data_IF_766087677362
#
_entry.id   IF_766087677362
#
_cell.length_a   1.000
_cell.length_b   1.000
_cell.length_c   1.000
_cell.angle_alpha   90.00
_cell.angle_beta   90.00
_cell.angle_gamma   90.00
#
_symmetry.space_group_name_H-M   'P 1'
#
loop_
_entity.id
_entity.type
_entity.pdbx_description
1 polymer ?
#
# COMPACT_ATOMS: atom_id res chain seq x y z
N UNK A 1 -17.53 -9.76 -20.01
CA UNK A 1 -16.79 -9.75 -20.27
C UNK A 1 -15.87 -10.37 -19.09
N UNK A 2 -14.62 -11.43 -19.18
CA UNK A 2 -13.91 -11.23 -18.05
C UNK A 2 -13.04 -10.30 -17.83
N UNK A 3 -12.48 -10.13 -16.54
CA UNK A 3 -11.67 -8.84 -16.10
C UNK A 3 -10.28 -9.14 -16.45
N UNK A 4 -9.63 -8.41 -16.23
CA UNK A 4 -8.26 -8.69 -17.26
C UNK A 4 -7.32 -8.16 -15.87
N UNK A 5 -7.60 -7.10 -14.77
CA UNK A 5 -6.88 -6.52 -14.15
C UNK A 5 -8.19 -6.64 -12.77
N UNK A 6 -7.32 -7.51 -11.30
CA UNK A 6 -7.99 -7.30 -10.10
C UNK A 6 -7.23 -6.16 -9.51
N UNK A 7 -7.77 -5.35 -8.54
CA UNK A 7 -6.63 -4.28 -7.88
C UNK A 7 -7.39 -4.16 -6.81
N UNK A 8 -6.31 -3.66 -5.68
CA UNK A 8 -6.45 -2.79 -4.44
C UNK A 8 -6.44 -1.63 -4.68
N UNK A 9 -7.63 -0.54 -4.19
CA UNK A 9 -7.26 0.74 -4.11
C UNK A 9 -6.59 0.49 -2.55
N UNK A 10 -5.53 1.26 -2.47
CA UNK A 10 -4.82 1.99 -1.22
C UNK A 10 -5.11 2.96 -0.68
N UNK A 11 -5.16 3.66 0.29
CA UNK A 11 -5.01 5.09 0.97
C UNK A 11 -3.91 4.68 1.93
N UNK A 12 -2.67 5.34 1.81
CA UNK A 12 -1.87 5.66 3.08
C UNK A 12 -2.04 6.95 3.43
N UNK A 13 -2.33 6.62 4.78
CA UNK A 13 -2.36 7.73 5.85
C UNK A 13 -1.34 8.82 6.31
N UNK A 14 -1.45 9.59 5.60
CA UNK A 14 0.03 10.65 5.39
C UNK A 14 -0.63 12.32 5.86
N UNK A 15 0.43 13.25 5.94
CA UNK A 15 0.35 14.50 6.00
C UNK A 15 1.04 15.41 5.12
N UNK A 16 0.60 16.39 4.49
CA UNK A 16 1.54 17.37 3.92
C UNK A 16 3.09 17.45 4.26
N UNK A 17 3.29 18.03 5.51
CA UNK A 17 4.64 17.82 6.16
C UNK A 17 5.39 16.53 6.56
N UNK A 18 4.77 15.75 5.79
CA UNK A 18 5.76 14.32 6.46
C UNK A 18 6.57 14.17 4.88
N UNK A 19 7.89 14.37 5.01
CA UNK A 19 8.98 14.01 3.94
C UNK A 19 10.08 14.00 5.12
N UNK A 20 10.62 12.79 5.59
CA UNK A 20 11.16 12.74 6.66
C UNK A 20 13.07 12.20 5.83
N UNK A 21 12.70 11.79 4.71
CA UNK A 21 14.11 11.46 3.49
C UNK A 21 13.68 12.30 2.35
N UNK A 22 13.08 12.89 2.32
CA UNK A 22 13.19 14.14 0.93
C UNK A 22 13.47 15.54 1.04
N UNK A 23 14.72 15.99 0.47
CA UNK A 23 15.29 17.21 0.52
C UNK A 23 14.36 18.50 0.41
N UNK A 24 13.71 18.06 -0.92
CA UNK A 24 12.53 19.03 -1.40
C UNK A 24 11.82 20.01 -0.13
N UNK A 25 11.47 18.52 0.86
CA UNK A 25 10.75 19.05 1.90
C UNK A 25 11.15 19.56 3.36
N UNK A 26 12.60 20.06 3.06
CA UNK A 26 13.78 20.07 4.41
C UNK A 26 13.68 19.02 4.91
N UNK A 27 13.40 17.62 4.65
CA UNK A 27 13.58 16.26 5.60
C UNK A 27 12.53 16.50 6.60
N UNK A 28 11.36 17.45 6.22
CA UNK A 28 10.47 17.57 7.59
C UNK A 28 9.80 16.20 8.06
N UNK A 29 9.53 16.64 9.53
CA UNK A 29 8.73 15.28 10.10
C UNK A 29 7.90 16.08 11.51
N UNK A 30 7.11 17.14 11.24
CA UNK A 30 6.40 17.75 11.98
C UNK A 30 4.94 16.99 12.23
N UNK A 31 4.71 17.03 13.45
CA UNK A 31 3.72 15.98 14.08
C UNK A 31 2.23 16.53 12.98
N UNK A 32 1.16 15.00 12.84
CA UNK A 32 0.44 15.24 12.00
C UNK A 32 -0.49 16.28 12.36
N UNK A 33 -1.02 17.23 11.67
CA UNK A 33 -2.51 18.06 12.28
C UNK A 33 -3.57 17.20 12.61
N UNK A 34 -3.48 16.24 13.30
CA UNK A 34 -5.02 15.17 13.80
C UNK A 34 -6.33 15.73 13.26
N UNK A 35 -6.49 17.02 13.50
CA UNK A 35 -8.06 17.43 13.48
C UNK A 35 -7.87 17.32 11.68
N UNK A 36 -6.70 17.54 10.82
CA UNK A 36 -7.16 17.96 9.98
C UNK A 36 -7.04 16.40 8.84
N UNK A 37 -6.51 16.03 9.59
CA UNK A 37 -6.14 14.25 9.18
C UNK A 37 -7.33 13.64 9.50
N UNK A 38 -8.34 14.08 10.39
CA UNK A 38 -9.69 13.31 10.67
C UNK A 38 -10.68 13.68 9.82
N UNK A 39 -10.87 15.52 9.09
CA UNK A 39 -11.61 15.75 7.65
C UNK A 39 -11.08 14.93 6.96
N UNK A 40 -10.07 15.34 6.30
CA UNK A 40 -9.48 14.52 5.21
C UNK A 40 -9.74 12.56 5.59
N UNK A 41 -9.76 12.24 6.09
CA UNK A 41 -10.48 10.65 6.15
C UNK A 41 -11.75 10.14 6.34
N UNK A 42 -12.71 11.16 6.73
CA UNK A 42 -14.32 11.74 6.45
C UNK A 42 -14.31 11.82 4.90
N UNK A 43 -13.75 12.87 4.18
CA UNK A 43 -13.52 12.73 2.65
C UNK A 43 -13.47 11.55 1.78
N UNK A 44 -12.17 10.77 2.25
CA UNK A 44 -12.03 9.89 2.05
C UNK A 44 -12.91 8.74 2.11
N UNK A 45 -13.59 8.41 3.55
CA UNK A 45 -14.42 7.17 3.55
C UNK A 45 -15.76 7.57 2.49
N UNK A 46 -16.22 8.71 2.49
CA UNK A 46 -17.30 9.25 1.45
C UNK A 46 -17.17 8.92 0.25
N UNK A 47 -15.83 8.98 -0.67
CA UNK A 47 -15.08 9.03 -1.86
C UNK A 47 -15.02 7.34 -2.23
N UNK A 48 -14.43 6.11 -1.23
CA UNK A 48 -14.34 5.17 -1.24
C UNK A 48 -15.79 4.32 -1.54
N UNK A 49 -16.90 4.84 -0.34
CA UNK A 49 -17.93 4.06 -0.54
C UNK A 49 -18.29 3.93 -2.05
N UNK A 50 -18.18 5.83 -2.80
CA UNK A 50 -18.69 5.89 -3.77
C UNK A 50 -18.25 5.37 -5.08
N UNK A 51 -16.79 5.00 -4.71
CA UNK A 51 -16.05 4.72 -6.15
C UNK A 51 -16.30 2.72 -6.21
N UNK A 52 -15.83 2.46 -4.88
CA UNK A 52 -15.53 1.33 -4.95
C UNK A 52 -16.57 0.30 -3.91
N UNK A 53 -17.90 0.90 -3.32
CA UNK A 53 -19.00 -0.10 -2.44
C UNK A 53 -18.06 -0.70 -1.57
N UNK A 54 -17.02 0.41 -0.61
CA UNK A 54 -16.25 -0.69 0.11
C UNK A 54 -14.96 -1.68 0.02
N UNK A 55 -14.60 -1.60 -1.55
CA UNK A 55 -13.51 -2.31 -2.03
C UNK A 55 -12.31 -1.78 -1.89
N UNK A 56 -11.81 -1.46 -1.12
CA UNK A 56 -10.53 -0.38 -0.48
C UNK A 56 -9.46 -1.01 0.64
N UNK A 57 -8.37 -0.85 0.41
CA UNK A 57 -7.54 -0.30 2.11
C UNK A 57 -6.96 0.63 2.51
N UNK A 58 -6.82 1.03 3.94
CA UNK A 58 -6.13 1.67 4.20
C UNK A 58 -4.91 1.30 5.14
N UNK A 59 -4.16 2.21 4.89
CA UNK A 59 -2.46 1.87 5.67
C UNK A 59 -2.61 2.87 6.61
N UNK A 60 -2.93 2.27 7.96
CA UNK A 60 -2.67 3.30 9.09
C UNK A 60 -0.60 3.90 9.24
N UNK A 61 -1.17 4.30 9.32
CA UNK A 61 0.38 5.01 9.59
C UNK A 61 1.34 4.88 11.06
N UNK A 62 1.89 4.34 11.18
CA UNK A 62 2.64 4.27 12.62
C UNK A 62 3.70 4.49 12.53
N UNK A 63 4.24 5.67 11.86
CA UNK A 63 5.99 5.56 11.69
C UNK A 63 6.51 6.48 13.03
N UNK A 64 7.81 6.46 13.05
CA UNK A 64 8.44 7.64 14.35
C UNK A 64 7.79 8.75 14.79
N UNK A 65 7.26 9.62 14.06
CA UNK A 65 6.59 10.92 14.80
C UNK A 65 5.47 10.71 15.10
N UNK A 66 4.77 9.78 14.77
CA UNK A 66 2.84 9.66 15.15
C UNK A 66 2.56 8.02 15.56
N UNK A 67 3.44 7.40 16.29
CA UNK A 67 3.37 5.98 16.21
C UNK A 67 2.13 5.45 16.88
N UNK A 68 1.83 6.10 17.83
CA UNK A 68 0.18 5.59 18.68
C UNK A 68 -1.15 6.67 18.21
N UNK A 69 -0.20 7.95 17.33
CA UNK A 69 -1.51 8.53 16.92
C UNK A 69 -2.66 8.63 16.45
N UNK A 70 -2.84 7.66 15.74
CA UNK A 70 -3.43 7.15 14.54
C UNK A 70 -4.30 5.70 15.00
N UNK A 71 -3.94 4.99 16.65
CA UNK A 71 -4.12 3.84 16.98
C UNK A 71 -5.14 4.32 18.52
N UNK A 72 -5.34 5.81 18.60
CA UNK A 72 -5.96 6.35 19.61
C UNK A 72 -7.25 6.93 19.00
N UNK A 73 -8.47 7.57 19.96
CA UNK A 73 -9.48 7.95 19.32
C UNK A 73 -9.26 9.45 19.22
N UNK A 74 -9.81 10.00 17.85
CA UNK A 74 -10.78 9.54 16.92
C UNK A 74 -10.95 8.47 16.13
N UNK A 75 -9.43 7.95 16.01
CA UNK A 75 -9.13 7.46 14.81
C UNK A 75 -9.38 6.16 14.81
N UNK A 76 -9.54 4.99 16.26
CA UNK A 76 -10.26 3.94 15.78
C UNK A 76 -11.42 3.98 15.78
N UNK A 77 -12.13 4.91 16.09
CA UNK A 77 -13.65 4.96 15.65
C UNK A 77 -14.07 5.33 14.02
N UNK A 78 -12.78 5.50 13.44
CA UNK A 78 -13.22 5.39 11.72
C UNK A 78 -12.61 4.85 11.50
N UNK A 79 -11.63 3.71 12.19
CA UNK A 79 -11.15 2.40 11.63
C UNK A 79 -12.24 1.46 11.65
N UNK A 80 -12.88 1.88 13.03
CA UNK A 80 -14.09 1.07 12.85
C UNK A 80 -15.62 0.84 11.75
N UNK A 81 -15.31 2.11 11.23
CA UNK A 81 -16.44 2.83 10.26
C UNK A 81 -15.68 2.62 9.21
N UNK A 82 -14.58 2.06 9.05
CA UNK A 82 -13.97 1.41 7.62
C UNK A 82 -14.22 0.31 7.53
N UNK A 83 -14.27 -0.81 8.49
CA UNK A 83 -14.65 -2.32 8.59
C UNK A 83 -15.69 -2.45 8.57
N UNK A 84 -16.87 -1.63 8.96
CA UNK A 84 -18.41 -1.68 8.51
C UNK A 84 -18.67 -1.23 7.12
N UNK A 85 -17.71 -0.39 6.33
CA UNK A 85 -18.06 -0.08 5.04
C UNK A 85 -17.75 -1.36 4.31
N UNK A 86 -17.13 -2.43 4.54
CA UNK A 86 -16.15 -3.25 4.25
C UNK A 86 -14.66 -3.23 3.86
N UNK A 87 -14.23 -1.89 3.90
CA UNK A 87 -12.85 -1.72 3.72
C UNK A 87 -12.03 -2.48 4.82
N UNK A 88 -10.64 -3.22 4.04
CA UNK A 88 -9.52 -3.26 5.35
C UNK A 88 -8.27 -2.62 5.47
N UNK A 89 -7.48 -3.06 6.89
CA UNK A 89 -6.83 -2.32 7.69
C UNK A 89 -5.55 -2.87 7.30
N UNK A 90 -4.56 -2.15 7.15
CA UNK A 90 -3.33 -2.83 6.59
C UNK A 90 -2.19 -1.98 8.11
N UNK A 91 -1.19 -2.42 8.68
CA UNK A 91 -0.49 -1.50 9.83
C UNK A 91 0.63 -1.27 8.30
N UNK A 92 0.99 -0.08 8.63
CA UNK A 92 1.87 0.92 7.53
C UNK A 92 3.12 1.71 7.96
N UNK A 93 4.11 1.19 8.71
CA UNK A 93 4.93 1.61 8.88
C UNK A 93 6.13 2.51 8.46
N UNK A 94 6.66 3.06 9.07
CA UNK A 94 7.28 4.53 8.46
C UNK A 94 8.41 4.71 9.51
N UNK A 95 9.80 3.69 9.28
CA UNK A 95 10.61 4.13 10.48
C UNK A 95 12.24 5.04 9.78
N UNK A 96 11.54 6.19 8.91
CA UNK A 96 12.81 7.02 8.41
C UNK A 96 12.61 7.91 9.88
N UNK A 97 14.45 8.07 9.64
CA UNK A 97 14.91 9.06 10.55
C UNK A 97 15.16 10.19 10.06
N UNK A 98 14.98 11.48 10.29
CA UNK A 98 14.98 12.83 9.35
C UNK A 98 16.52 13.16 8.66
N UNK A 99 16.90 12.56 7.43
CA UNK A 99 18.12 12.95 7.27
C UNK A 99 19.27 12.11 7.72
N UNK A 100 18.70 11.05 8.51
CA UNK A 100 19.66 9.68 9.02
C UNK A 100 19.39 8.35 8.11
N UNK A 101 18.71 8.42 7.61
CA UNK A 101 18.51 7.50 6.91
C UNK A 101 16.91 6.36 7.84
N UNK A 102 16.75 4.90 8.06
CA UNK A 102 15.47 4.25 8.18
C UNK A 102 16.28 3.24 9.31
N UNK A 103 15.14 2.63 9.91
CA UNK A 103 15.65 1.54 10.66
C UNK A 103 14.29 0.16 10.60
N UNK A 104 14.42 0.15 9.30
CA UNK A 104 13.70 -0.91 8.40
C UNK A 104 14.42 -2.38 8.33
N UNK A 105 15.88 -1.84 8.64
CA UNK A 105 16.61 -3.16 8.33
C UNK A 105 16.93 -3.74 10.09
N UNK A 106 16.64 -2.98 10.87
CA UNK A 106 16.81 -3.33 12.34
C UNK A 106 15.66 -4.44 12.99
N UNK A 107 15.95 -5.57 12.87
CA UNK A 107 14.92 -6.57 12.88
C UNK A 107 14.12 -6.66 14.37
N UNK A 108 15.25 -6.06 15.63
CA UNK A 108 14.48 -6.33 16.92
C UNK A 108 13.70 -4.90 16.90
N UNK A 109 13.84 -3.33 16.42
CA UNK A 109 13.35 -2.27 16.12
C UNK A 109 11.74 -2.91 15.78
N UNK A 110 11.83 -3.52 14.35
CA UNK A 110 11.18 -3.97 13.89
C UNK A 110 9.69 -4.58 14.11
N UNK A 111 10.26 -5.83 14.35
CA UNK A 111 9.63 -6.76 15.81
C UNK A 111 8.69 -5.72 16.55
N UNK A 112 9.17 -5.31 17.50
CA UNK A 112 8.51 -4.09 18.42
C UNK A 112 7.69 -3.40 17.93
N UNK A 113 7.59 -2.65 16.77
CA UNK A 113 7.02 -2.40 16.27
C UNK A 113 5.60 -2.50 15.52
N UNK A 114 6.07 -4.10 15.13
CA UNK A 114 4.77 -4.25 14.48
C UNK A 114 4.03 -5.02 15.07
N UNK A 115 4.23 -5.56 16.22
CA UNK A 115 3.92 -6.13 17.11
C UNK A 115 2.85 -5.45 18.21
N UNK A 116 3.70 -4.21 18.78
CA UNK A 116 3.09 -3.32 19.63
C UNK A 116 1.49 -2.31 18.63
N UNK A 117 1.64 -2.21 16.98
CA UNK A 117 0.89 -1.46 16.42
C UNK A 117 -0.40 -2.92 16.43
N UNK A 118 0.10 -3.59 15.72
CA UNK A 118 -1.28 -5.10 15.96
C UNK A 118 -1.98 -5.58 17.05
N UNK A 119 -1.26 -5.39 18.42
CA UNK A 119 -1.86 -5.61 19.82
C UNK A 119 -2.68 -4.88 19.92
N UNK A 120 -2.19 -3.48 20.26
CA UNK A 120 -3.69 -2.03 19.98
C UNK A 120 -4.56 -2.23 18.72
N UNK A 121 -4.50 -2.48 17.76
CA UNK A 121 -5.31 -2.96 16.92
C UNK A 121 -6.41 -3.90 16.98
N UNK A 122 -5.90 -4.65 17.69
CA UNK A 122 -6.42 -6.05 18.36
C UNK A 122 -7.15 -5.47 19.34
N UNK A 123 -6.31 -4.82 20.31
CA UNK A 123 -7.39 -4.57 21.58
C UNK A 123 -8.58 -3.69 21.31
N UNK A 124 -8.46 -2.91 20.31
CA UNK A 124 -9.71 -2.38 19.94
C UNK A 124 -10.34 -2.76 18.99
N UNK A 125 -10.45 -4.26 19.19
CA UNK A 125 -11.12 -4.95 18.19
C UNK A 125 -11.48 -4.72 16.47
N UNK A 126 -10.06 -4.03 16.33
CA UNK A 126 -10.07 -4.35 14.64
C UNK A 126 -9.33 -5.23 14.33
N UNK A 127 -9.08 -5.52 12.79
CA UNK A 127 -8.53 -6.44 12.04
C UNK A 127 -7.68 -6.38 10.95
N UNK A 128 -6.72 -5.80 11.29
CA UNK A 128 -5.74 -5.84 10.13
C UNK A 128 -5.32 -6.73 9.65
N UNK A 129 -5.02 -6.63 8.22
CA UNK A 129 -5.27 -8.07 7.30
C UNK A 129 -3.98 -8.36 6.54
N UNK A 130 -2.76 -7.02 6.71
CA UNK A 130 -2.30 -6.92 6.04
C UNK A 130 -0.72 -5.89 6.23
N UNK A 131 0.54 -5.64 5.66
CA UNK A 131 1.50 -4.96 6.34
C UNK A 131 1.43 -3.74 4.68
N UNK A 132 2.16 -2.33 4.89
CA UNK A 132 2.64 -2.26 3.82
C UNK A 132 3.61 -1.31 4.45
N UNK A 133 5.17 -1.46 3.65
CA UNK A 133 6.25 -0.89 3.88
C UNK A 133 6.29 0.80 3.96
N UNK A 134 6.66 1.98 4.72
CA UNK A 134 6.88 3.10 4.12
C UNK A 134 7.62 3.57 3.09
N UNK A 135 7.85 4.39 2.15
CA UNK A 135 8.68 4.42 1.01
C UNK A 135 9.04 3.10 0.47
N UNK A 136 8.70 2.25 0.27
CA UNK A 136 8.54 0.68 -0.45
C UNK A 136 10.15 0.15 0.70
N UNK A 137 10.21 0.42 1.43
CA UNK A 137 11.11 -0.22 2.31
C UNK A 137 10.58 -1.39 2.97
N UNK A 138 10.90 -2.96 2.95
CA UNK A 138 10.80 -3.90 2.94
C UNK A 138 12.11 -4.98 3.77
N UNK A 139 12.35 -5.27 4.72
CA UNK A 139 12.98 -6.38 5.23
C UNK A 139 12.56 -8.12 5.41
N UNK A 140 13.86 -8.56 4.60
CA UNK A 140 12.98 -10.33 4.36
C UNK A 140 12.66 -10.76 6.09
N UNK A 141 13.63 -10.44 6.84
CA UNK A 141 12.59 -10.83 7.96
C UNK A 141 11.12 -10.47 8.19
N UNK A 142 10.19 -9.73 8.12
CA UNK A 142 9.62 -9.59 7.82
C UNK A 142 8.22 -10.28 8.09
N UNK A 143 9.14 -10.94 6.57
CA UNK A 143 7.69 -12.49 6.26
C UNK A 143 7.13 -13.17 7.40
N UNK A 144 7.89 -13.42 8.44
CA UNK A 144 7.98 -14.66 8.87
C UNK A 144 6.87 -14.13 10.64
N UNK A 145 7.21 -12.72 10.70
CA UNK A 145 6.30 -11.93 11.54
C UNK A 145 4.64 -11.66 11.57
N UNK A 146 4.85 -11.50 9.60
CA UNK A 146 3.78 -11.33 9.26
C UNK A 146 2.49 -12.40 9.00
N UNK A 147 3.33 -13.87 8.95
CA UNK A 147 2.64 -15.11 9.03
C UNK A 147 2.21 -15.65 10.39
N UNK A 148 2.98 -14.92 11.18
CA UNK A 148 3.09 -14.97 13.01
C UNK A 148 1.61 -14.52 13.36
N UNK A 149 1.55 -13.02 12.83
CA UNK A 149 0.24 -12.57 12.80
C UNK A 149 -0.54 -12.81 12.50
N UNK A 150 -0.81 -13.21 11.39
CA UNK A 150 -1.92 -13.62 9.99
C UNK A 150 -1.91 -12.42 9.64
N UNK A 151 -1.19 -11.42 9.39
CA UNK A 151 -0.70 -10.43 7.81
C UNK A 151 -0.72 -11.24 6.73
N UNK A 152 -1.74 -11.89 5.63
CA UNK A 152 -1.62 -12.48 4.48
C UNK A 152 -1.55 -11.43 3.83
N UNK A 153 -1.27 -10.67 3.62
CA UNK A 153 -0.96 -9.58 2.34
C UNK A 153 -0.01 -8.15 2.68
N UNK A 154 0.79 -8.22 1.57
CA UNK A 154 1.95 -7.31 1.46
C UNK A 154 1.33 -6.53 0.32
N UNK A 155 1.40 -4.91 0.74
CA UNK A 155 1.13 -3.52 -0.14
C UNK A 155 2.69 -3.10 -0.33
N UNK A 156 3.93 -3.39 0.20
CA UNK A 156 5.28 -2.97 -0.36
C UNK A 156 5.64 -2.79 -1.75
N UNK A 157 5.60 -3.88 -2.26
CA UNK A 157 5.93 -3.80 -3.60
C UNK A 157 5.86 -2.89 -4.71
N UNK A 158 7.37 -2.65 -4.96
CA UNK A 158 7.52 -1.52 -6.23
C UNK A 158 8.44 -1.88 -7.88
N UNK A 159 7.28 -2.72 -8.25
CA UNK A 159 8.36 -3.13 -9.27
C UNK A 159 9.82 -2.72 -9.95
N UNK A 160 11.06 -2.87 -10.06
CA UNK A 160 12.09 -2.45 -10.24
C UNK A 160 12.37 -1.34 -9.01
N UNK A 161 12.30 -1.41 -8.42
CA UNK A 161 12.56 0.38 -7.00
C UNK A 161 13.62 -0.23 -6.18
N UNK A 162 14.48 0.69 -6.69
CA UNK A 162 16.05 0.40 -5.78
C UNK A 162 16.29 1.36 -4.79
N UNK A 163 16.49 1.66 -3.36
CA UNK A 163 16.94 2.43 -2.74
C UNK A 163 17.32 2.27 -1.63
N UNK A 164 19.11 2.31 -1.29
CA UNK A 164 19.72 1.88 -0.57
C UNK A 164 19.17 2.66 1.59
N UNK A 165 18.81 4.47 1.05
CA UNK A 165 18.70 5.17 2.07
C UNK A 165 17.33 4.65 2.59
N UNK A 166 16.58 4.22 1.82
CA UNK A 166 14.81 3.48 2.22
C UNK A 166 14.83 2.19 2.64
N UNK A 167 15.99 1.30 2.86
CA UNK A 167 16.10 -0.32 2.24
C UNK A 167 14.95 -1.33 1.93
N UNK A 168 14.84 -0.41 0.86
CA UNK A 168 13.87 -0.43 -0.71
C UNK A 168 14.93 -1.41 -1.56
N UNK A 169 14.56 -2.59 -2.14
CA UNK A 169 15.33 -3.65 -2.82
C UNK A 169 13.62 -4.08 -3.51
N UNK A 170 13.29 -4.18 -5.04
CA UNK A 170 12.19 -4.49 -5.37
C UNK A 170 12.77 -4.48 -7.12
N UNK A 171 14.05 -4.91 -7.84
CA UNK A 171 14.48 -4.84 -8.71
C UNK A 171 13.85 -6.31 -9.77
N UNK A 172 14.02 -7.34 -8.75
CA UNK A 172 13.51 -8.36 -9.21
C UNK A 172 12.11 -8.67 -9.20
N UNK A 173 11.09 -7.96 -8.57
CA UNK A 173 9.55 -7.79 -8.08
C UNK A 173 9.05 -8.33 -9.56
N UNK A 174 8.41 -9.27 -9.29
CA UNK A 174 7.17 -9.28 -10.24
C UNK A 174 6.08 -8.14 -10.57
N UNK A 175 5.53 -8.09 -11.48
CA UNK A 175 4.33 -7.16 -12.51
C UNK A 175 3.08 -7.63 -11.74
N UNK A 176 2.81 -8.75 -10.91
CA UNK A 176 1.74 -9.06 -10.83
C UNK A 176 2.09 -9.46 -9.23
N UNK A 177 0.85 -10.03 -8.43
CA UNK A 177 0.49 -10.57 -7.51
C UNK A 177 1.87 -11.67 -7.35
N UNK A 178 2.14 -12.41 -6.51
CA UNK A 178 3.20 -13.63 -5.98
C UNK A 178 3.11 -13.89 -4.41
N UNK A 179 3.42 -15.08 -3.78
CA UNK A 179 3.87 -15.04 -3.09
C UNK A 179 5.17 -14.92 -2.18
N UNK A 180 5.61 -14.38 -1.24
CA UNK A 180 6.65 -13.73 -0.93
C UNK A 180 7.42 -15.44 -0.37
N UNK A 181 9.02 -15.38 -0.90
CA UNK A 181 9.92 -16.69 0.09
C UNK A 181 9.76 -17.18 1.56
N UNK A 182 9.79 -17.90 2.13
CA UNK A 182 10.49 -17.61 3.34
C UNK A 182 11.88 -18.08 3.95
N UNK A 183 12.64 -16.97 3.53
CA UNK A 183 14.10 -16.19 4.01
C UNK A 183 14.99 -15.43 3.41
N UNK A 184 15.81 -15.08 2.85
CA UNK A 184 16.66 -13.87 2.61
C UNK A 184 16.25 -13.26 1.68
N UNK A 185 15.56 -13.86 0.54
CA UNK A 185 15.20 -13.46 -0.89
C UNK A 185 13.78 -13.08 -0.61
N UNK A 186 13.93 -11.94 -1.13
CA UNK A 186 11.84 -11.47 -1.01
C UNK A 186 11.61 -11.87 -2.58
N UNK A 187 12.44 -11.93 -3.16
CA UNK A 187 11.33 -12.44 -4.71
C UNK A 187 11.88 -14.21 -5.25
N UNK A 188 11.32 -15.10 -4.95
CA UNK A 188 12.30 -16.41 -5.29
C UNK A 188 11.55 -16.55 -6.63
N UNK A 189 12.28 -17.03 -7.56
CA UNK A 189 11.96 -18.05 -8.71
C UNK A 189 11.25 -19.46 -8.35
N UNK A 190 10.16 -19.60 -9.15
CA UNK A 190 9.47 -20.80 -8.71
C UNK A 190 9.53 -22.50 -8.37
N UNK A 191 11.06 -22.48 -8.33
CA UNK A 191 11.53 -23.62 -8.20
C UNK A 191 12.28 -23.93 -7.09
N UNK A 192 13.00 -23.38 -5.61
CA UNK A 192 13.72 -23.87 -5.03
C UNK A 192 13.06 -23.62 -3.06
N UNK A 193 11.86 -22.61 -3.16
CA UNK A 193 12.16 -21.83 -1.54
C UNK A 193 10.55 -22.30 -0.97
N UNK A 194 10.89 -22.76 -0.01
CA UNK A 194 9.01 -22.96 0.88
C UNK A 194 8.73 -21.65 0.39
N UNK A 195 7.16 -21.02 0.04
CA UNK A 195 6.40 -19.97 -0.17
C UNK A 195 5.93 -19.80 1.01
N UNK A 196 5.86 -18.50 1.90
CA UNK A 196 5.05 -17.91 2.45
C UNK A 196 3.57 -17.94 2.35
N UNK A 197 3.00 -17.69 3.28
CA UNK A 197 1.36 -17.30 2.66
C UNK A 197 0.88 -16.05 2.97
N UNK A 198 2.08 -15.30 2.45
CA UNK A 198 1.57 -13.90 2.37
C UNK A 198 1.97 -13.64 1.38
N UNK A 199 0.54 -13.04 0.55
CA UNK A 199 0.73 -12.82 -1.01
C UNK A 199 0.73 -11.22 -0.92
N UNK A 200 2.02 -11.18 -1.50
CA UNK A 200 2.78 -9.87 -2.19
C UNK A 200 2.11 -9.57 -3.37
N UNK A 201 1.37 -8.14 -3.29
CA UNK A 201 0.77 -7.70 -4.50
C UNK A 201 1.52 -6.09 -4.37
N UNK A 202 1.79 -6.30 -5.88
CA UNK A 202 2.78 -5.04 -6.14
C UNK A 202 2.07 -3.81 -6.48
N UNK A 203 2.72 -2.84 -6.11
CA UNK A 203 1.75 -1.40 -7.28
C UNK A 203 1.84 -1.45 -8.55
N UNK A 204 1.36 -0.94 -9.06
CA UNK A 204 0.55 -0.93 -10.27
C UNK A 204 1.82 -0.09 -11.39
N UNK A 205 2.79 -0.81 -12.41
CA UNK A 205 3.58 -0.10 -12.65
C UNK A 205 3.59 -0.24 -14.51
N UNK A 206 4.06 0.99 -15.09
CA UNK A 206 4.30 0.67 -16.41
C UNK A 206 5.44 -0.27 -17.06
N UNK A 207 6.48 -0.82 -16.25
CA UNK A 207 8.18 -1.68 -16.87
C UNK A 207 8.45 -1.05 -17.48
N UNK A 208 7.85 0.35 -17.61
CA UNK A 208 9.40 1.46 -18.55
C UNK A 208 10.59 2.01 -17.86
N UNK A 209 10.33 2.26 -16.27
CA UNK A 209 11.04 2.51 -15.61
C UNK A 209 10.40 2.35 -14.13
N UNK A 210 11.34 3.21 -13.21
CA UNK A 210 11.53 2.45 -11.72
C UNK A 210 10.94 4.13 -10.86
N UNK A 211 11.36 5.05 -11.67
CA UNK A 211 10.79 6.43 -10.70
C UNK A 211 8.66 6.29 -10.20
N UNK A 212 8.79 7.15 -9.70
CA UNK A 212 7.16 7.42 -9.26
C UNK A 212 6.23 7.83 -9.99
N UNK A 213 7.06 8.26 -11.02
CA UNK A 213 5.81 8.21 -12.16
C UNK A 213 5.37 7.10 -13.46
N UNK A 214 6.30 6.20 -13.17
CA UNK A 214 6.22 4.38 -13.69
C UNK A 214 5.25 3.86 -12.80
N UNK A 215 4.45 4.13 -11.67
CA UNK A 215 3.77 3.73 -11.17
C UNK A 215 1.91 4.22 -10.49
N UNK A 216 1.20 3.58 -10.32
CA UNK A 216 -0.14 3.89 -10.03
C UNK A 216 0.03 4.17 -8.82
N UNK A 217 0.84 5.64 -8.68
CA UNK A 217 0.64 6.84 -7.69
C UNK A 217 -0.01 7.55 -7.88
N UNK A 218 -1.28 7.27 -7.72
CA UNK A 218 -2.19 8.51 -8.60
C UNK A 218 -2.36 9.69 -7.78
N UNK A 219 -2.04 10.20 -7.19
CA UNK A 219 -1.42 11.90 -6.22
C UNK A 219 -0.46 12.42 -6.19
N UNK A 220 0.95 11.65 -6.82
CA UNK A 220 1.84 12.16 -7.47
C UNK A 220 2.04 13.20 -7.95
N UNK A 221 2.61 14.44 -7.54
CA UNK A 221 3.22 15.73 -7.64
C UNK A 221 3.16 15.47 -9.45
N UNK A 222 4.01 14.96 -9.57
CA UNK A 222 4.48 14.89 -10.94
C UNK A 222 3.82 13.89 -12.03
N UNK A 223 2.92 13.44 -11.56
CA UNK A 223 2.13 12.49 -12.63
C UNK A 223 1.12 13.53 -13.16
N UNK A 224 0.48 12.90 -14.27
CA UNK A 224 -0.31 13.42 -14.69
C UNK A 224 -1.21 12.15 -14.74
N UNK A 225 -3.19 12.94 -15.11
CA UNK A 225 -4.24 11.78 -15.38
C UNK A 225 -3.46 10.82 -16.77
N UNK A 226 -2.82 11.46 -17.93
CA UNK A 226 -2.74 10.67 -18.89
C UNK A 226 -1.55 9.93 -18.79
N UNK A 227 -0.63 10.06 -17.72
CA UNK A 227 0.57 9.32 -17.80
C UNK A 227 0.30 7.91 -16.80
N UNK A 228 -1.16 8.41 -15.74
CA UNK A 228 -1.51 7.20 -14.78
C UNK A 228 -2.35 6.09 -15.56
N UNK A 229 -3.45 6.48 -16.53
CA UNK A 229 -3.79 5.79 -17.79
C UNK A 229 -2.91 4.94 -18.75
N UNK A 230 -1.76 5.76 -19.07
CA UNK A 230 -0.80 5.34 -19.51
C UNK A 230 -0.46 3.57 -18.72
N UNK A 231 0.24 3.86 -17.62
CA UNK A 231 0.30 2.96 -16.73
C UNK A 231 -0.71 1.59 -17.09
N UNK A 232 -2.21 1.85 -16.80
CA UNK A 232 -3.00 1.33 -16.62
C UNK A 232 -3.05 0.17 -17.47
N UNK A 233 -3.22 0.99 -18.95
CA UNK A 233 -2.94 0.52 -20.23
C UNK A 233 -1.39 -0.73 -20.44
N UNK A 234 -0.61 0.13 -19.88
CA UNK A 234 0.38 -1.05 -19.74
C UNK A 234 -0.06 -2.93 -19.33
N UNK A 235 -0.46 -2.46 -18.26
CA UNK A 235 -0.79 -3.62 -17.43
C UNK A 235 -2.33 -4.41 -17.96
N UNK A 236 -2.76 -3.52 -18.51
CA UNK A 236 -3.82 -4.20 -19.51
C UNK A 236 -3.18 -5.36 -21.00
N UNK A 237 -2.43 -4.12 -21.09
CA UNK A 237 -1.79 -4.85 -22.43
C UNK A 237 -1.09 -6.59 -21.71
N UNK A 238 -0.42 -6.26 -20.45
CA UNK A 238 0.86 -7.20 -20.04
C UNK A 238 0.11 -8.07 -19.34
N UNK A 239 -1.68 -7.93 -19.11
CA UNK A 239 -2.49 -9.46 -19.48
C UNK A 239 -3.16 -9.75 -20.19
N UNK A 240 -2.92 -9.03 -21.52
CA UNK A 240 -3.88 -10.02 -22.43
C UNK A 240 -2.35 -10.43 -23.30
N UNK A 241 -1.16 -10.62 -23.11
CA UNK A 241 0.20 -10.69 -24.19
C UNK A 241 0.43 -12.16 -23.39
N UNK A 242 0.38 -12.13 -21.69
CA UNK A 242 0.77 -13.08 -21.06
C UNK A 242 -1.01 -13.92 -20.97
N UNK A 243 -2.46 -13.84 -21.73
CA UNK A 243 -3.25 -14.37 -21.43
C UNK A 243 -3.64 -14.63 -20.26
N UNK A 244 -3.38 -13.82 -19.06
CA UNK A 244 -3.41 -13.80 -17.68
C UNK A 244 -3.39 -12.68 -16.76
N UNK A 245 -4.55 -13.13 -15.64
CA UNK A 245 -4.91 -11.61 -14.78
C UNK A 245 -4.31 -11.22 -14.25
N UNK A 246 -3.74 -10.03 -14.22
CA UNK A 246 -3.36 -8.96 -13.35
C UNK A 246 -3.37 -9.12 -12.15
N UNK A 247 -2.70 -8.87 -10.86
CA UNK A 247 -2.71 -8.34 -9.64
C UNK A 247 -2.14 -7.37 -9.14
N UNK A 248 -2.82 -6.29 -8.67
CA UNK A 248 -1.77 -4.92 -8.61
C UNK A 248 -3.00 -4.61 -7.73
N UNK A 249 -2.16 -3.31 -6.74
CA UNK A 249 -2.73 -2.44 -5.97
C UNK A 249 -2.11 -0.64 -6.78
N UNK A 250 -3.12 0.18 -6.24
CA UNK A 250 -2.76 1.32 -6.53
C UNK A 250 -3.05 2.20 -5.54
N UNK A 251 -2.06 3.65 -5.21
CA UNK A 251 -1.46 4.46 -4.13
C UNK A 251 -2.04 5.69 -4.42
N UNK A 252 -2.84 6.16 -3.18
CA UNK A 252 -3.21 7.53 -3.34
C UNK A 252 -3.13 7.89 -1.39
N UNK A 253 -3.04 9.11 -1.04
CA UNK A 253 -2.91 9.44 0.18
C UNK A 253 -3.52 10.53 1.29
N UNK A 254 -4.17 9.99 2.03
CA UNK A 254 -5.03 11.23 2.84
C UNK A 254 -4.59 12.32 2.69
N UNK A 255 -3.61 12.96 2.57
CA UNK A 255 -3.19 14.79 2.46
C UNK A 255 -3.79 14.65 1.38
N UNK A 256 -3.87 14.09 0.03
CA UNK A 256 -4.38 14.62 -1.14
C UNK A 256 -6.54 14.80 -1.19
N UNK A 257 -6.74 14.60 -0.20
CA UNK A 257 -8.03 15.01 0.09
C UNK A 257 -8.75 15.63 0.12
N UNK A 258 -8.04 16.94 0.19
CA UNK A 258 -7.84 18.58 0.53
C UNK A 258 -7.42 19.18 -0.99
N UNK A 259 -7.43 18.50 -1.84
CA UNK A 259 -7.11 18.64 -3.29
C UNK A 259 -7.72 18.69 -4.42
N UNK A 260 -8.96 19.21 -4.49
CA UNK A 260 -9.85 19.29 -5.86
C UNK A 260 -9.21 18.30 -6.86
N UNK A 261 -8.13 19.02 -7.33
CA UNK A 261 -7.64 18.21 -9.08
C UNK A 261 -7.06 17.20 -8.36
N UNK A 262 -6.47 16.26 -7.44
CA UNK A 262 -6.14 15.31 -6.99
C UNK A 262 -7.18 14.22 -6.68
N UNK A 263 -8.50 14.60 -6.22
CA UNK A 263 -9.36 14.14 -6.61
C UNK A 263 -10.11 13.93 -7.74
N UNK A 264 -10.19 14.73 -8.04
CA UNK A 264 -10.99 14.63 -10.01
C UNK A 264 -10.08 13.61 -10.45
N UNK A 265 -9.04 13.73 -10.23
CA UNK A 265 -7.56 12.82 -11.16
C UNK A 265 -8.29 11.13 -10.64
N UNK A 266 -8.30 10.75 -9.34
CA UNK A 266 -9.14 10.03 -9.03
C UNK A 266 -9.74 9.32 -8.99
N UNK A 267 -11.00 10.01 -9.48
CA UNK A 267 -12.23 9.58 -9.85
C UNK A 267 -12.25 9.36 -11.10
N UNK A 268 -11.87 9.91 -12.19
CA UNK A 268 -11.69 9.82 -13.39
C UNK A 268 -10.61 8.00 -14.08
N UNK A 269 -9.35 8.01 -13.15
CA UNK A 269 -9.23 7.02 -13.25
C UNK A 269 -9.67 5.85 -12.92
N UNK A 270 -10.52 5.74 -11.38
CA UNK A 270 -11.34 4.95 -11.08
C UNK A 270 -12.47 4.80 -12.09
N UNK A 271 -13.05 5.70 -12.90
CA UNK A 271 -14.18 5.55 -13.78
C UNK A 271 -13.72 4.18 -15.14
N UNK A 272 -12.61 5.07 -15.38
CA UNK A 272 -11.68 4.16 -16.81
C UNK A 272 -11.09 2.61 -16.13
N UNK A 273 -10.75 2.74 -15.10
CA UNK A 273 -9.75 1.37 -14.14
C UNK A 273 -11.07 0.38 -13.93
N UNK A 274 -12.18 0.88 -13.66
CA UNK A 274 -13.61 -0.40 -13.48
C UNK A 274 -13.96 -0.67 -15.29
N UNK A 275 -13.81 -0.13 -16.24
CA UNK A 275 -14.19 -0.74 -17.50
C UNK A 275 -13.50 -2.19 -17.47
N UNK A 276 -12.60 -2.54 -17.30
CA UNK A 276 -11.30 -3.58 -17.59
C UNK A 276 -11.17 -4.28 -16.55
N UNK A 277 -10.75 -3.41 -15.53
CA UNK A 277 -10.54 -4.04 -14.23
C UNK A 277 -12.09 -4.42 -13.12
N UNK A 278 -11.13 -4.71 -11.80
CA UNK A 278 -12.42 -5.01 -10.98
C UNK A 278 -11.28 -4.83 -9.70
N UNK A 279 -11.95 -3.98 -8.92
CA UNK A 279 -11.72 -3.38 -7.31
C UNK A 279 -11.68 -4.64 -6.66
N UNK A 280 -11.04 -5.01 -5.10
CA UNK A 280 -11.20 -5.87 -4.13
C UNK A 280 -10.99 -5.56 -3.20
N UNK A 281 -11.21 -6.00 -2.05
CA UNK A 281 -10.42 -6.11 -0.78
C UNK A 281 -8.96 -6.75 -0.81
N UNK A 282 -8.10 -6.60 -0.25
CA UNK A 282 -6.99 -7.53 0.14
C UNK A 282 -7.27 -9.07 0.33
N UNK A 283 -8.17 -9.20 1.23
CA UNK A 283 -8.69 -10.78 1.28
C UNK A 283 -9.24 -11.14 0.26
N UNK A 284 -10.11 -10.50 -0.25
CA UNK A 284 -11.15 -10.90 -1.34
C UNK A 284 -9.67 -11.36 -2.94
N UNK A 285 -8.63 -10.13 -3.12
CA UNK A 285 -8.06 -10.69 -3.93
C UNK A 285 -7.24 -11.68 -3.58
N UNK A 286 -6.48 -12.11 -2.39
CA UNK A 286 -6.03 -13.39 -2.23
C UNK A 286 -6.98 -15.04 -2.47
N UNK A 287 -8.52 -14.69 -2.16
CA UNK A 287 -9.11 -15.61 -2.51
C UNK A 287 -9.46 -15.76 -4.07
N UNK A 288 -8.71 -14.36 -4.77
CA UNK A 288 -9.61 -14.57 -6.47
C UNK A 288 -7.77 -15.25 -7.29
N UNK A 289 -7.00 -14.79 -6.27
CA UNK A 289 -5.79 -15.48 -6.71
C UNK A 289 -5.26 -16.91 -6.36
N UNK A 290 -5.58 -17.14 -5.55
CA UNK A 290 -5.77 -18.71 -4.92
C UNK A 290 -6.47 -20.04 -6.22
N UNK A 291 -7.62 -18.94 -6.13
CA UNK A 291 -8.90 -20.13 -7.50
C UNK A 291 -8.01 -19.96 -8.66
N UNK A 292 -6.61 -19.53 -8.79
CA UNK A 292 -5.88 -19.60 -10.67
C UNK A 292 -5.35 -20.51 -10.32
N UNK A 293 -4.64 -21.03 -9.20
CA UNK A 293 -3.90 -22.36 -8.56
C UNK A 293 -4.36 -23.77 -9.02
#
# INVERSE_FOLDING_TARGET
MQKKVYFIPVIDVSWNAFGPLNPRKNYSHESPPLNLCVKELEVMLDLMVKLYNGNFAVAIHTGTYCRDSFTEEPFLSIWHQVERIGGELLIHTHEEIAAKGTLNSNEQHMKKVIYRQFDRLKSANLHPVGYRGGLYGFAPFLTSYLEELGLNVDLTPAPGFQNKERNASWSNCPFSAFYLGKGDDLVSPKNEIETSSVLSIPLGASGSGTDNTDYLYIDYDLSTLKSILSIWNAILDRAQKKNTPQFVHTLFHTNSMSNREMLERYRYFTETALVHGKALTPTKLVKRFSKKG
#
